data_IF_160172026795
#
_entry.id   IF_160172026795
#
_cell.length_a   1.000
_cell.length_b   1.000
_cell.length_c   1.000
_cell.angle_alpha   90.00
_cell.angle_beta   90.00
_cell.angle_gamma   90.00
#
_symmetry.space_group_name_H-M   'P 1'
#
loop_
_entity.id
_entity.type
_entity.pdbx_description
1 polymer ?
#
# COMPACT_ATOMS: atom_id res chain seq x y z
N UNK A 1 12.07 -8.26 0.30
CA UNK A 1 11.56 -7.15 0.49
C UNK A 1 10.10 -6.82 0.18
N UNK A 2 9.14 -6.79 0.95
CA UNK A 2 7.95 -7.14 1.10
C UNK A 2 6.90 -5.99 0.71
N UNK A 3 6.32 -6.16 -0.29
CA UNK A 3 4.94 -4.59 -0.66
C UNK A 3 3.83 -5.34 0.07
N UNK A 4 2.60 -4.31 -0.05
CA UNK A 4 1.42 -4.80 0.45
C UNK A 4 0.76 -4.30 -0.83
N UNK A 5 -0.87 -4.41 -1.28
CA UNK A 5 -1.39 -4.16 -1.86
C UNK A 5 -3.22 -3.82 -1.00
N UNK A 6 -3.63 -2.79 -1.29
CA UNK A 6 -4.95 -2.63 -0.57
C UNK A 6 -5.41 -1.77 -0.92
N UNK A 7 -6.76 -1.37 -0.70
CA UNK A 7 -7.66 -0.32 -1.50
C UNK A 7 -6.91 1.48 -0.98
N UNK A 8 -6.91 1.86 -1.89
CA UNK A 8 -5.90 3.27 -2.21
C UNK A 8 -7.24 4.64 -1.05
N UNK A 9 -8.39 4.25 -1.05
CA UNK A 9 -9.04 5.05 -0.58
C UNK A 9 -9.22 4.79 1.31
N UNK A 10 -8.77 3.34 1.16
CA UNK A 10 -8.42 3.59 2.72
C UNK A 10 -6.99 3.93 3.04
N UNK A 11 -5.57 3.37 2.28
CA UNK A 11 -4.90 4.13 2.84
C UNK A 11 -4.79 5.36 3.03
N UNK A 12 -5.17 6.11 2.11
CA UNK A 12 -5.75 7.55 2.50
C UNK A 12 -6.05 8.21 3.40
N UNK A 13 -7.73 7.60 3.68
CA UNK A 13 -8.33 7.89 4.78
C UNK A 13 -7.90 7.29 6.85
N UNK A 14 -7.08 6.52 6.15
CA UNK A 14 -5.82 6.25 7.52
C UNK A 14 -4.78 6.77 7.45
N UNK A 15 -4.73 7.68 6.48
CA UNK A 15 -3.50 8.81 6.24
C UNK A 15 -2.03 8.17 6.67
N UNK A 16 -1.93 6.99 5.75
CA UNK A 16 -0.92 6.31 6.12
C UNK A 16 0.31 6.52 4.39
N UNK A 17 -0.80 7.04 3.68
CA UNK A 17 -0.13 7.64 2.41
C UNK A 17 -0.87 9.06 1.91
N UNK A 18 -0.31 10.10 1.49
CA UNK A 18 -0.91 11.35 1.36
C UNK A 18 -1.79 11.63 -0.09
N UNK A 19 -2.71 12.34 0.08
CA UNK A 19 -3.03 12.84 -1.25
C UNK A 19 -2.27 13.16 -2.10
N UNK A 20 -2.43 12.30 -3.56
CA UNK A 20 -1.58 12.87 -4.96
C UNK A 20 -0.07 11.96 -4.55
N UNK A 21 0.22 10.92 -3.89
CA UNK A 21 1.62 9.87 -3.40
C UNK A 21 1.86 9.83 -5.07
N UNK A 22 2.63 9.22 -5.00
CA UNK A 22 3.18 8.59 -5.77
C UNK A 22 3.51 7.33 -6.37
N UNK A 23 2.81 6.58 -5.35
CA UNK A 23 3.24 5.38 -5.25
C UNK A 23 2.06 4.79 -6.52
N UNK A 24 1.98 3.58 -7.38
CA UNK A 24 1.24 3.28 -8.16
C UNK A 24 -0.22 2.63 -7.84
N UNK A 25 -1.06 3.22 -9.06
CA UNK A 25 -2.24 2.92 -8.41
C UNK A 25 -3.14 1.91 -9.77
N UNK A 26 -4.30 1.56 -9.38
CA UNK A 26 -4.97 0.58 -10.63
C UNK A 26 -6.38 0.32 -9.60
N UNK A 27 -7.32 0.65 -10.73
CA UNK A 27 -8.91 0.21 -10.09
C UNK A 27 -9.28 0.96 -8.57
N UNK A 28 -8.85 1.78 -7.74
CA UNK A 28 -8.98 1.93 -6.38
C UNK A 28 -7.66 0.85 -5.18
N UNK A 29 -6.69 0.29 -6.31
CA UNK A 29 -6.01 -0.31 -5.55
C UNK A 29 -4.30 0.17 -5.50
N UNK A 30 -3.56 0.11 -4.24
CA UNK A 30 -2.38 0.83 -4.30
C UNK A 30 -1.51 -0.36 -3.32
N UNK A 31 -0.41 -0.32 -4.58
CA UNK A 31 1.04 -1.20 -3.99
C UNK A 31 2.20 -0.33 -2.82
N UNK A 32 2.27 -0.46 -2.30
CA UNK A 32 3.42 0.53 -1.16
C UNK A 32 4.16 -0.67 -0.41
N UNK A 33 5.74 -0.13 0.26
CA UNK A 33 6.42 -0.71 0.78
C UNK A 33 5.50 -1.08 2.38
N UNK A 34 5.97 -2.17 2.67
CA UNK A 34 5.11 -2.53 3.76
C UNK A 34 5.60 -1.96 5.16
N UNK A 35 7.03 -1.23 5.14
CA UNK A 35 7.57 -0.35 5.97
C UNK A 35 7.17 0.86 6.15
N UNK A 36 6.03 1.50 5.15
CA UNK A 36 5.02 2.57 5.73
C UNK A 36 4.08 2.05 6.55
N UNK A 37 3.67 1.15 6.71
CA UNK A 37 2.58 0.79 7.76
C UNK A 37 3.18 0.17 8.95
N UNK A 38 4.52 0.14 9.29
CA UNK A 38 5.18 -0.68 10.11
C UNK A 38 5.45 0.85 10.80
N UNK A 39 5.79 2.19 10.08
CA UNK A 39 5.71 3.56 10.40
C UNK A 39 4.17 3.95 11.38
N UNK A 40 3.18 3.51 10.51
CA UNK A 40 2.19 3.86 11.01
C UNK A 40 1.96 3.33 12.10
N UNK A 41 2.23 2.49 12.14
CA UNK A 41 1.79 1.39 13.75
C UNK A 41 2.44 1.62 14.38
N UNK A 42 3.95 2.58 14.59
CA UNK A 42 4.41 2.80 15.36
C UNK A 42 4.08 4.04 16.04
N UNK A 43 2.84 5.38 14.93
CA UNK A 43 2.61 5.99 15.52
C UNK A 43 1.74 5.93 16.67
N UNK A 44 1.42 4.90 17.17
CA UNK A 44 0.30 4.01 17.57
C UNK A 44 -0.86 4.38 16.87
N UNK A 45 -1.12 3.69 15.85
CA UNK A 45 -2.21 3.89 14.97
C UNK A 45 -2.72 2.36 14.80
N UNK A 46 -3.57 2.03 14.52
CA UNK A 46 -4.27 0.19 14.53
C UNK A 46 -4.29 -0.03 13.14
N UNK A 47 -3.62 -0.75 12.70
CA UNK A 47 -3.52 -1.50 11.50
C UNK A 47 -5.18 -1.89 11.57
N UNK A 48 -6.44 -1.59 11.19
CA UNK A 48 -7.39 -2.60 11.06
C UNK A 48 -8.15 -3.04 9.70
N UNK A 49 -7.20 -2.76 8.69
CA UNK A 49 -8.14 -3.14 7.00
C UNK A 49 -7.26 -3.98 6.48
N UNK A 50 -7.96 -4.43 5.51
CA UNK A 50 -7.54 -5.66 4.77
C UNK A 50 -6.29 -5.11 4.15
N UNK A 51 -5.06 -5.83 3.84
CA UNK A 51 -4.17 -5.67 2.70
C UNK A 51 -3.32 -7.18 2.44
N UNK A 52 -3.02 -7.17 1.23
CA UNK A 52 -2.35 -8.43 0.81
C UNK A 52 -0.83 -8.44 0.91
N UNK A 53 0.07 -9.21 1.08
CA UNK A 53 1.50 -9.18 1.25
C UNK A 53 1.80 -9.85 0.20
N UNK A 54 3.04 -9.05 -0.83
CA UNK A 54 3.74 -8.80 -1.96
C UNK A 54 4.66 -9.41 -2.11
N UNK A 55 5.67 -10.26 -2.42
CA UNK A 55 7.15 -10.34 -2.73
C UNK A 55 7.32 -8.98 -4.02
N UNK A 56 8.56 -8.91 -3.79
CA UNK A 56 9.25 -7.97 -4.65
C UNK A 56 9.00 -8.25 -6.33
N UNK A 57 9.14 -9.72 -6.86
CA UNK A 57 8.67 -9.83 -7.49
C UNK A 57 7.24 -9.87 -8.61
N UNK A 58 6.14 -9.96 -7.12
CA UNK A 58 4.99 -10.22 -7.41
C UNK A 58 4.46 -8.85 -7.42
N UNK A 59 4.73 -8.06 -6.65
CA UNK A 59 4.73 -6.57 -6.78
C UNK A 59 4.96 -5.74 -8.35
N UNK A 60 6.38 -6.03 -8.51
CA UNK A 60 7.01 -5.47 -9.87
C UNK A 60 5.75 -6.28 -11.07
N UNK A 61 5.41 -7.25 -11.42
CA UNK A 61 4.87 -8.04 -12.09
C UNK A 61 3.49 -7.42 -12.17
N UNK A 62 3.03 -6.79 -11.07
CA UNK A 62 1.31 -6.67 -10.96
C UNK A 62 1.70 -5.00 -11.52
N UNK A 63 2.67 -4.17 -10.56
CA UNK A 63 2.72 -2.46 -11.46
C UNK A 63 2.98 -2.65 -13.08
N UNK A 64 3.42 -3.69 -13.73
CA UNK A 64 4.15 -4.07 -15.03
C UNK A 64 1.94 -4.22 -15.83
N UNK A 65 1.53 -5.08 -15.26
CA UNK A 65 -0.07 -5.06 -15.87
C UNK A 65 -0.99 -4.49 -15.63
N UNK A 66 -0.57 -3.14 -14.69
CA UNK A 66 -1.17 -2.30 -14.47
C UNK A 66 -1.40 -1.68 -15.70
N UNK A 67 -0.33 -1.36 -16.65
CA UNK A 67 -0.64 -0.44 -17.79
C UNK A 67 -1.84 -0.13 -18.59
#
# INVERSE_FOLDING_TARGET
MIYIIMKEAQALAKGIIPEGHYFPTNDEQVIFKKDLLTIHSQQGHSIDFEYEELETAQAINKIDTWK
#
